data_IF_440386721202
#
_entry.id   IF_440386721202
#
_cell.length_a   1.000
_cell.length_b   1.000
_cell.length_c   1.000
_cell.angle_alpha   90.00
_cell.angle_beta   90.00
_cell.angle_gamma   90.00
#
_symmetry.space_group_name_H-M   'P 1'
#
loop_
_entity.id
_entity.type
_entity.pdbx_description
1 polymer ?
#
# COMPACT_ATOMS: atom_id res chain seq x y z
N UNK A 1 9.00 16.34 7.65
CA UNK A 1 9.05 14.93 8.25
C UNK A 1 7.92 14.69 9.44
N UNK A 2 7.21 13.80 9.29
CA UNK A 2 5.83 13.43 9.96
C UNK A 2 6.27 12.93 11.03
N UNK A 3 5.17 13.46 12.05
CA UNK A 3 5.40 12.85 13.60
C UNK A 3 5.30 11.30 14.11
N UNK A 4 4.36 10.91 13.24
CA UNK A 4 4.00 9.95 13.03
C UNK A 4 3.73 9.23 11.67
N UNK A 5 3.37 8.18 11.80
CA UNK A 5 2.85 7.29 10.47
C UNK A 5 1.62 6.96 10.28
N UNK A 6 0.63 7.41 10.86
CA UNK A 6 -0.72 8.32 10.81
C UNK A 6 -1.17 9.07 10.22
N UNK A 7 0.06 10.42 10.28
CA UNK A 7 -0.07 11.63 9.65
C UNK A 7 0.35 11.57 8.09
N UNK A 8 1.30 10.62 7.98
CA UNK A 8 1.68 10.19 6.33
C UNK A 8 0.83 9.72 6.19
N UNK A 9 -0.47 8.51 6.25
CA UNK A 9 -1.21 8.20 5.54
C UNK A 9 -2.20 9.31 5.33
N UNK A 10 -2.53 9.70 6.46
CA UNK A 10 -3.31 10.55 6.36
C UNK A 10 -3.24 11.51 5.20
N UNK A 11 -2.16 12.10 4.98
CA UNK A 11 -1.83 13.19 4.16
C UNK A 11 -1.63 12.83 2.72
N UNK A 12 -1.80 11.70 2.62
CA UNK A 12 -1.80 10.55 1.00
C UNK A 12 -2.48 10.18 0.89
N UNK A 13 -3.61 9.66 1.40
CA UNK A 13 -5.01 9.17 1.12
C UNK A 13 -5.76 10.61 1.32
N UNK A 14 -5.85 11.26 1.98
CA UNK A 14 -6.48 12.46 1.46
C UNK A 14 -6.25 13.17 0.06
N UNK A 15 -4.80 13.13 -0.01
CA UNK A 15 -4.24 14.10 -1.64
C UNK A 15 -5.07 13.01 -2.62
N UNK A 16 -4.59 11.84 -2.48
CA UNK A 16 -5.38 10.43 -3.29
C UNK A 16 -6.60 10.94 -3.61
N UNK A 17 -7.63 11.03 -2.73
CA UNK A 17 -9.34 11.36 -2.64
C UNK A 17 -9.64 12.90 -3.29
N UNK A 18 -8.34 13.84 -3.09
CA UNK A 18 -8.41 14.95 -3.75
C UNK A 18 -8.22 15.48 -4.89
N UNK A 19 -7.58 14.32 -6.00
CA UNK A 19 -7.11 13.88 -7.28
C UNK A 19 -8.34 13.24 -7.81
N UNK A 20 -9.11 12.73 -7.45
CA UNK A 20 -10.15 12.27 -7.51
C UNK A 20 -11.06 13.07 -7.95
N UNK A 21 -11.66 14.40 -7.31
CA UNK A 21 -12.00 15.32 -7.71
C UNK A 21 -11.53 16.22 -8.03
N UNK A 22 -10.31 16.26 -8.50
CA UNK A 22 -9.46 16.82 -9.57
C UNK A 22 -9.72 16.37 -11.09
N UNK A 23 -9.70 15.12 -10.77
CA UNK A 23 -9.79 14.39 -12.34
C UNK A 23 -11.72 13.78 -12.53
N UNK A 24 -12.52 14.56 -11.36
CA UNK A 24 -14.03 14.53 -11.80
C UNK A 24 -14.96 13.16 -11.99
N UNK A 25 -13.87 12.56 -10.91
CA UNK A 25 -14.04 10.62 -10.71
C UNK A 25 -15.17 10.81 -9.75
N UNK A 26 -16.18 9.94 -9.36
CA UNK A 26 -16.67 9.69 -7.72
C UNK A 26 -15.79 9.20 -6.92
N UNK A 27 -16.25 10.48 -5.54
CA UNK A 27 -15.29 10.13 -4.42
C UNK A 27 -16.24 9.50 -3.30
N UNK A 28 -17.23 9.13 -3.35
CA UNK A 28 -18.13 8.56 -2.23
C UNK A 28 -17.91 7.61 -1.66
N UNK A 29 -17.30 6.80 -2.00
CA UNK A 29 -16.16 5.48 -1.58
C UNK A 29 -15.42 5.93 -0.73
N UNK A 30 -14.38 6.60 -1.55
CA UNK A 30 -13.15 7.30 -1.17
C UNK A 30 -13.00 7.94 0.01
N UNK A 31 -14.11 8.66 0.49
CA UNK A 31 -14.73 9.52 1.45
C UNK A 31 -15.06 8.71 2.58
N UNK A 32 -15.80 7.77 2.77
CA UNK A 32 -16.00 6.29 3.46
C UNK A 32 -14.98 6.15 4.12
N UNK A 33 -14.15 5.38 3.14
CA UNK A 33 -12.45 4.84 3.27
C UNK A 33 -11.88 5.90 4.21
N UNK A 34 -11.76 7.42 3.70
CA UNK A 34 -11.16 8.32 4.68
C UNK A 34 -12.01 8.51 5.90
N UNK A 35 -12.73 8.24 6.58
CA UNK A 35 -13.75 8.59 7.86
C UNK A 35 -13.32 7.05 8.54
N UNK A 36 -12.90 5.68 8.00
CA UNK A 36 -12.60 4.75 8.72
C UNK A 36 -10.99 4.88 8.83
N UNK A 37 -10.45 5.56 7.87
CA UNK A 37 -8.86 5.89 8.00
C UNK A 37 -9.00 6.71 9.33
N UNK A 38 -9.11 7.92 9.81
CA UNK A 38 -9.39 9.01 10.51
C UNK A 38 -10.05 8.09 12.33
N UNK A 39 -11.06 7.35 11.92
CA UNK A 39 -11.28 6.73 13.05
C UNK A 39 -10.90 5.34 14.03
N UNK A 40 -9.83 5.26 12.64
CA UNK A 40 -8.83 4.14 13.40
C UNK A 40 -7.23 4.13 13.21
N UNK A 41 -6.83 5.65 13.27
CA UNK A 41 -6.20 5.94 12.75
C UNK A 41 -4.90 5.61 13.82
N UNK A 42 -5.24 5.14 15.46
CA UNK A 42 -4.20 4.85 16.58
C UNK A 42 -3.64 3.51 15.87
N UNK A 43 -4.14 2.61 14.99
CA UNK A 43 -3.73 1.60 14.45
C UNK A 43 -2.26 1.54 13.75
N UNK A 44 -1.91 3.06 12.85
CA UNK A 44 -0.80 3.37 12.70
C UNK A 44 0.09 3.52 13.79
N UNK A 45 0.21 4.20 14.63
CA UNK A 45 0.93 4.16 15.49
C UNK A 45 1.99 3.49 15.92
N UNK A 46 1.30 1.99 16.15
CA UNK A 46 1.83 0.94 15.98
C UNK A 46 3.10 0.78 15.17
N UNK A 47 3.58 1.46 13.73
CA UNK A 47 4.95 2.24 13.22
C UNK A 47 5.81 2.89 14.23
N UNK A 48 6.50 2.38 15.35
CA UNK A 48 7.13 3.30 15.63
C UNK A 48 8.49 3.55 15.10
N UNK A 49 8.93 2.20 13.75
CA UNK A 49 10.53 2.40 14.08
C UNK A 49 10.08 2.33 11.79
N UNK A 50 9.92 3.45 11.37
CA UNK A 50 9.49 3.02 9.95
C UNK A 50 11.35 2.03 9.07
N UNK A 51 10.71 2.01 7.61
CA UNK A 51 11.94 1.15 7.13
C UNK A 51 11.72 1.67 5.68
N UNK A 52 13.19 1.66 5.16
CA UNK A 52 13.30 2.07 4.04
C UNK A 52 12.27 1.14 2.80
N UNK A 53 10.90 1.40 2.40
CA UNK A 53 10.56 0.52 1.05
C UNK A 53 11.10 1.07 -0.47
N UNK A 54 10.71 0.21 -1.42
CA UNK A 54 11.57 0.12 -2.43
C UNK A 54 10.18 1.48 -3.13
N UNK A 55 8.85 1.58 -2.98
CA UNK A 55 7.71 1.51 -3.46
C UNK A 55 7.77 1.29 -4.96
N UNK A 56 8.76 0.02 -5.74
CA UNK A 56 7.98 -0.22 -6.93
C UNK A 56 8.70 -1.76 -7.19
N UNK A 57 8.78 -2.80 -5.93
CA UNK A 57 9.30 -3.87 -5.80
C UNK A 57 8.84 -5.22 -6.97
N UNK A 58 8.63 -4.58 -8.06
CA UNK A 58 8.38 -5.69 -9.03
C UNK A 58 9.32 -6.86 -9.29
N UNK A 59 9.02 -7.85 -9.67
CA UNK A 59 10.11 -8.86 -9.96
C UNK A 59 11.50 -8.19 -11.41
N UNK A 60 10.54 -7.44 -12.26
CA UNK A 60 11.46 -6.78 -13.34
C UNK A 60 12.76 -6.12 -12.68
N UNK A 61 12.56 -5.14 -11.60
CA UNK A 61 13.48 -4.52 -11.13
C UNK A 61 14.27 -5.18 -9.94
N UNK A 62 14.37 -6.88 -10.08
CA UNK A 62 15.08 -7.47 -9.15
C UNK A 62 16.26 -8.11 -9.70
N UNK A 63 17.17 -7.48 -10.08
CA UNK A 63 18.91 -8.39 -10.36
C UNK A 63 19.00 -9.86 -9.79
N UNK A 64 19.15 -11.00 -10.31
CA UNK A 64 19.64 -12.32 -10.32
C UNK A 64 20.86 -12.36 -10.83
N UNK A 65 21.83 -12.65 -10.28
CA UNK A 65 23.12 -13.32 -10.70
C UNK A 65 22.51 -14.94 -10.72
N UNK A 66 22.84 -15.69 -11.59
CA UNK A 66 22.48 -17.20 -11.60
C UNK A 66 23.69 -17.80 -12.33
N UNK A 67 25.25 -17.27 -12.27
CA UNK A 67 26.02 -18.04 -12.63
C UNK A 67 26.78 -19.04 -11.60
N UNK A 68 26.03 -18.90 -9.75
CA UNK A 68 26.23 -20.12 -9.44
C UNK A 68 25.62 -21.37 -8.99
N UNK A 69 25.36 -22.16 -8.45
CA UNK A 69 24.08 -23.48 -8.09
C UNK A 69 23.19 -23.14 -7.46
N UNK A 70 23.23 -21.88 -6.47
CA UNK A 70 22.00 -21.24 -5.68
C UNK A 70 21.61 -19.48 -6.51
N UNK A 71 21.14 -18.88 -7.10
CA UNK A 71 20.79 -17.56 -7.40
C UNK A 71 20.99 -16.40 -6.36
N UNK A 72 21.25 -15.66 -6.87
CA UNK A 72 21.53 -14.47 -5.51
C UNK A 72 20.89 -13.16 -6.30
N UNK A 73 20.65 -12.17 -5.59
CA UNK A 73 19.75 -11.27 -5.82
C UNK A 73 21.23 -10.19 -6.04
N UNK A 74 21.57 -9.42 -6.65
CA UNK A 74 22.38 -8.59 -7.08
C UNK A 74 22.51 -7.13 -7.15
N UNK A 75 21.03 -6.93 -7.08
CA UNK A 75 21.00 -5.28 -7.00
C UNK A 75 19.06 -4.94 -6.95
N UNK A 76 18.61 -3.86 -6.73
CA UNK A 76 17.92 -3.45 -7.24
C UNK A 76 17.54 -2.25 -8.12
N UNK A 77 16.48 -2.36 -9.35
CA UNK A 77 16.43 -1.17 -10.00
C UNK A 77 14.99 0.07 -9.64
N UNK A 78 15.42 0.99 -9.93
CA UNK A 78 14.10 1.85 -10.16
C UNK A 78 13.63 2.24 -9.16
N UNK A 79 14.30 2.80 -8.07
CA UNK A 79 13.32 2.92 -6.35
C UNK A 79 13.29 4.49 -6.33
N UNK A 80 12.57 4.70 -7.61
CA UNK A 80 12.27 6.09 -7.40
C UNK A 80 10.87 6.68 -6.72
N UNK A 81 10.20 5.63 -6.45
CA UNK A 81 8.92 5.45 -5.49
C UNK A 81 9.20 5.43 -3.90
N UNK A 82 10.41 5.22 -3.51
CA UNK A 82 11.14 4.64 -2.43
C UNK A 82 10.39 5.70 -1.31
N UNK A 83 10.29 5.13 0.06
CA UNK A 83 9.78 6.29 0.87
C UNK A 83 9.98 4.99 2.36
N UNK A 84 9.97 5.78 3.53
CA UNK A 84 10.06 5.04 4.72
C UNK A 84 8.94 4.88 5.27
N UNK A 85 8.61 4.12 5.74
CA UNK A 85 7.22 3.94 6.22
C UNK A 85 6.81 1.86 6.83
N UNK A 86 5.89 1.73 7.21
CA UNK A 86 5.61 0.33 7.66
C UNK A 86 5.69 -0.61 6.29
N UNK A 87 6.57 -2.08 6.77
CA UNK A 87 6.89 -2.75 5.59
C UNK A 87 5.96 -3.38 5.21
N UNK A 88 4.95 -3.17 5.67
CA UNK A 88 3.47 -4.02 4.71
C UNK A 88 3.05 -3.41 3.96
N UNK A 89 3.32 -1.85 3.73
CA UNK A 89 2.97 -0.98 2.58
C UNK A 89 3.97 -0.77 1.15
N UNK A 90 4.60 -1.72 1.32
CA UNK A 90 5.25 -1.84 -0.27
C UNK A 90 3.90 -2.44 -0.94
N UNK A 91 3.58 -1.92 -1.85
CA UNK A 91 2.35 -1.89 -2.26
C UNK A 91 2.33 -3.46 -3.77
N UNK A 92 3.89 -2.93 -4.03
CA UNK A 92 3.97 -4.62 -5.15
C UNK A 92 3.32 -5.80 -4.26
N UNK A 93 3.58 -6.12 -2.92
CA UNK A 93 3.31 -6.90 -2.41
C UNK A 93 1.92 -7.53 -2.20
N UNK A 94 0.86 -6.64 -2.26
CA UNK A 94 -0.54 -6.88 -2.66
C UNK A 94 -0.98 -7.75 -3.73
N UNK A 95 0.11 -7.79 -4.85
CA UNK A 95 -0.41 -8.33 -6.01
C UNK A 95 0.18 -9.41 -5.82
N UNK A 96 0.68 -9.94 -5.09
CA UNK A 96 1.37 -11.40 -5.40
C UNK A 96 0.81 -12.22 -3.88
N UNK A 97 1.05 -13.64 -4.16
CA UNK A 97 0.63 -14.26 -2.79
C UNK A 97 2.23 -14.60 -2.17
N UNK A 98 2.62 -13.93 -1.22
CA UNK A 98 3.85 -14.02 -1.01
C UNK A 98 3.80 -14.86 0.59
N UNK A 99 5.13 -16.19 0.06
CA UNK A 99 5.12 -17.56 0.65
C UNK A 99 5.26 -16.77 2.32
N UNK A 100 4.71 -17.43 3.48
CA UNK A 100 5.33 -17.34 4.53
C UNK A 100 6.44 -16.92 4.93
N UNK A 101 7.48 -17.99 4.29
CA UNK A 101 9.15 -18.22 4.65
C UNK A 101 9.82 -16.30 4.14
N UNK A 102 9.19 -15.69 3.07
CA UNK A 102 9.70 -14.42 3.20
C UNK A 102 9.14 -13.37 4.35
N UNK A 103 8.05 -13.62 4.69
CA UNK A 103 7.62 -12.79 5.79
C UNK A 103 8.43 -13.15 7.14
N UNK A 104 8.93 -14.20 6.99
CA UNK A 104 9.54 -14.55 8.28
C UNK A 104 10.63 -13.60 8.02
N UNK A 105 11.36 -13.94 7.37
CA UNK A 105 13.05 -12.97 6.63
C UNK A 105 12.76 -11.86 6.82
N UNK A 106 11.54 -11.72 6.20
CA UNK A 106 11.56 -9.99 5.69
C UNK A 106 11.03 -8.83 7.05
N UNK A 107 11.09 -9.81 7.97
CA UNK A 107 10.22 -8.88 9.43
C UNK A 107 9.15 -8.80 9.93
N UNK A 108 8.15 -10.00 10.10
CA UNK A 108 6.94 -10.28 9.73
C UNK A 108 6.08 -9.63 10.74
N UNK A 109 4.94 -8.55 10.02
CA UNK A 109 3.84 -8.18 11.79
C UNK A 109 3.45 -9.08 11.89
N UNK A 110 3.25 -9.38 13.47
CA UNK A 110 2.35 -10.63 14.12
C UNK A 110 1.37 -10.28 13.50
N UNK A 111 0.09 -11.17 13.14
CA UNK A 111 -1.17 -11.35 12.73
C UNK A 111 -1.55 -10.91 14.24
N UNK A 112 -2.13 -9.12 13.86
CA UNK A 112 -3.01 -8.70 15.02
C UNK A 112 -4.11 -7.76 14.24
N UNK A 113 -5.05 -7.18 14.84
CA UNK A 113 -6.06 -6.61 14.43
C UNK A 113 -5.47 -5.42 14.27
N UNK A 114 -4.91 -4.40 14.50
CA UNK A 114 -3.99 -3.63 13.77
C UNK A 114 -2.97 -3.65 12.41
N UNK A 115 -2.32 -4.56 12.61
CA UNK A 115 -2.03 -5.28 11.18
C UNK A 115 -2.37 -5.45 10.04
N UNK A 116 -3.84 -5.91 10.39
CA UNK A 116 -4.60 -6.72 9.77
C UNK A 116 -5.32 -5.17 8.77
N UNK A 117 -5.83 -4.09 9.94
CA UNK A 117 -6.33 -3.09 9.76
C UNK A 117 -5.45 -2.54 8.52
N UNK A 118 -4.40 -1.81 9.22
CA UNK A 118 -2.96 -0.98 8.45
C UNK A 118 -2.81 -1.96 6.79
N UNK A 119 -3.06 -3.31 6.43
CA UNK A 119 -2.97 -4.34 5.00
C UNK A 119 -4.17 -3.49 4.83
N UNK A 120 -5.36 -3.88 4.85
CA UNK A 120 -6.65 -3.25 4.21
C UNK A 120 -6.81 -1.76 4.08
N UNK A 121 -6.12 -0.64 5.04
CA UNK A 121 -6.25 0.54 4.80
C UNK A 121 -5.19 0.68 3.44
N UNK A 122 -4.11 0.16 3.20
CA UNK A 122 -2.96 -0.33 2.34
C UNK A 122 -3.49 -0.53 0.92
N UNK A 123 -4.34 -1.40 1.34
CA UNK A 123 -5.30 -1.69 0.02
C UNK A 123 -6.15 -1.01 -0.46
N UNK A 124 -6.80 -0.29 0.38
CA UNK A 124 -7.65 0.89 -0.34
C UNK A 124 -6.82 1.94 -0.55
N UNK A 125 -5.98 2.61 -0.30
CA UNK A 125 -5.02 3.14 -0.71
C UNK A 125 -4.41 2.84 -2.59
N UNK A 126 -3.92 1.60 -2.48
CA UNK A 126 -3.37 1.73 -3.63
C UNK A 126 -4.83 1.49 -4.99
N UNK A 127 -5.53 0.97 -4.46
CA UNK A 127 -6.64 0.74 -5.32
C UNK A 127 -7.38 2.56 -6.15
N UNK A 128 -7.62 3.68 -4.89
CA UNK A 128 -7.16 4.68 -5.53
C UNK A 128 -6.57 4.91 -6.52
N UNK A 129 -5.25 4.69 -5.83
CA UNK A 129 -4.04 5.16 -6.89
C UNK A 129 -4.03 4.33 -8.27
N UNK A 130 -4.16 2.85 -7.98
CA UNK A 130 -4.82 2.12 -9.81
C UNK A 130 -6.24 3.09 -10.34
N UNK A 131 -7.42 3.75 -9.77
CA UNK A 131 -7.79 4.66 -10.69
C UNK A 131 -6.97 5.78 -11.23
N UNK A 132 -6.35 6.71 -10.36
CA UNK A 132 -5.67 7.61 -10.80
C UNK A 132 -4.82 7.09 -12.01
N UNK A 133 -3.81 6.17 -11.80
CA UNK A 133 -2.99 5.95 -12.47
C UNK A 133 -3.83 5.00 -14.30
N UNK A 134 -4.97 4.53 -14.00
CA UNK A 134 -5.79 4.35 -15.13
C UNK A 134 -6.13 5.74 -16.05
N UNK A 135 -6.84 6.78 -15.40
CA UNK A 135 -7.59 8.07 -15.94
C UNK A 135 -6.23 8.79 -16.57
N UNK A 136 -5.28 8.26 -16.02
CA UNK A 136 -3.73 9.29 -16.07
C UNK A 136 -3.18 8.88 -17.77
N UNK A 137 -3.21 7.53 -17.98
CA UNK A 137 -2.59 6.90 -18.68
C UNK A 137 -3.62 6.36 -19.67
N UNK A 138 -4.63 6.40 -19.83
CA UNK A 138 -6.22 6.28 -20.61
C UNK A 138 -6.17 4.77 -20.22
N UNK A 139 -5.97 3.59 -19.38
CA UNK A 139 -6.15 1.96 -19.33
C UNK A 139 -7.10 2.57 -19.09
N UNK A 140 -7.84 1.29 -19.61
CA UNK A 140 -9.10 0.54 -18.67
C UNK A 140 -9.30 0.91 -17.52
N UNK A 141 -10.29 1.22 -17.02
CA UNK A 141 -10.71 1.38 -15.53
C UNK A 141 -10.36 0.11 -14.72
N UNK A 142 -9.69 0.02 -13.72
CA UNK A 142 -10.20 -1.21 -12.77
C UNK A 142 -11.39 -1.12 -12.28
N UNK A 143 -12.01 -1.88 -11.26
CA UNK A 143 -13.00 -2.32 -10.73
C UNK A 143 -13.33 -1.76 -9.38
N UNK A 144 -12.26 -0.42 -9.45
CA UNK A 144 -11.98 0.02 -8.35
C UNK A 144 -13.34 0.69 -7.15
N UNK A 145 -14.75 1.02 -7.89
CA UNK A 145 -15.50 1.02 -6.65
C UNK A 145 -16.12 0.40 -6.53
N UNK A 146 -16.08 -1.15 -6.81
CA UNK A 146 -16.61 -1.94 -6.11
C UNK A 146 -15.15 -2.78 -5.25
N UNK A 147 -14.19 -3.02 -5.39
CA UNK A 147 -13.00 -3.52 -4.94
C UNK A 147 -12.59 -2.41 -3.51
N UNK A 148 -12.96 -0.97 -3.32
CA UNK A 148 -13.11 -0.57 -2.46
C UNK A 148 -14.15 -0.25 -1.57
N UNK A 149 -15.57 -0.54 -2.27
CA UNK A 149 -16.44 -0.80 -1.36
C UNK A 149 -15.99 -2.45 -0.20
N UNK A 150 -16.29 -3.12 -1.16
CA UNK A 150 -15.19 -4.47 -0.29
C UNK A 150 -14.62 -4.08 0.66
N UNK A 151 -13.76 -3.63 0.39
CA UNK A 151 -12.53 -3.17 1.37
C UNK A 151 -12.77 -2.37 2.51
N UNK A 152 -13.66 -1.33 2.61
CA UNK A 152 -14.27 -0.51 3.53
C UNK A 152 -15.44 -1.73 4.44
N UNK A 153 -15.86 -2.40 3.57
CA UNK A 153 -16.65 -3.11 4.91
C UNK A 153 -16.09 -4.13 5.46
N UNK A 154 -14.84 -4.75 4.72
CA UNK A 154 -13.73 -5.48 5.85
C UNK A 154 -13.43 -4.37 6.72
N UNK A 155 -12.71 -3.43 6.30
CA UNK A 155 -12.14 -2.40 7.44
C UNK A 155 -13.52 -2.44 8.53
N UNK A 156 -14.25 -2.24 8.81
CA UNK A 156 -15.81 -2.32 9.60
C UNK A 156 -15.56 -3.54 10.90
N UNK A 157 -14.99 -4.51 10.23
CA UNK A 157 -14.84 -5.84 11.53
C UNK A 157 -13.33 -5.12 12.48
N UNK A 158 -12.62 -4.02 12.58
CA UNK A 158 -11.76 -3.72 13.02
C UNK A 158 -11.92 -2.70 13.84
#
# INVERSE_FOLDING_TARGET
MFPHWRDAIWMIAKGMRNNLALFHLDQTVADVYLELLAAKSHWFDEIETPRLLHGDLWPKNVLIDRSNARPQIVGLLDAERGFWGDPMAEWVFLFYEIPDLFWKEYGRSTITPGATFRKLAYRGMYTIQSLLEATRFGWEEPPITHKLIEITREMLNY
#
